data_IF_593635167712
#
_entry.id   IF_593635167712
#
_cell.length_a   1.000
_cell.length_b   1.000
_cell.length_c   1.000
_cell.angle_alpha   90.00
_cell.angle_beta   90.00
_cell.angle_gamma   90.00
#
_symmetry.space_group_name_H-M   'P 1'
#
loop_
_entity.id
_entity.type
_entity.pdbx_description
1 polymer ?
#
# COMPACT_ATOMS: atom_id res chain seq x y z
N UNK A 1 27.02 -3.22 -31.88
CA UNK A 1 26.75 -4.71 -31.51
C UNK A 1 25.40 -4.49 -31.35
N UNK A 2 24.38 -4.50 -32.16
CA UNK A 2 23.28 -4.55 -32.30
C UNK A 2 22.39 -6.04 -31.29
N UNK A 3 22.29 -5.40 -30.04
CA UNK A 3 21.46 -6.76 -29.46
C UNK A 3 20.11 -7.31 -30.12
N UNK A 4 20.49 -8.92 -30.34
CA UNK A 4 19.22 -9.64 -30.48
C UNK A 4 18.28 -9.95 -29.59
N UNK A 5 17.43 -8.92 -29.43
CA UNK A 5 16.31 -9.17 -28.56
C UNK A 5 15.12 -9.05 -29.63
N UNK A 6 14.85 -10.09 -30.46
CA UNK A 6 13.64 -10.06 -31.22
C UNK A 6 12.39 -9.71 -30.88
N UNK A 7 11.27 -9.41 -31.18
CA UNK A 7 10.20 -8.69 -30.67
C UNK A 7 9.59 -9.77 -30.02
N UNK A 8 9.66 -9.62 -28.63
CA UNK A 8 8.76 -10.10 -27.56
C UNK A 8 7.53 -9.86 -27.27
N UNK A 9 6.91 -9.26 -28.38
CA UNK A 9 5.23 -8.97 -28.20
C UNK A 9 4.15 -10.42 -28.01
N UNK A 10 5.17 -11.60 -28.71
CA UNK A 10 4.23 -12.76 -29.06
C UNK A 10 4.66 -13.69 -27.42
N UNK A 11 5.79 -12.95 -26.40
CA UNK A 11 6.14 -13.48 -25.64
C UNK A 11 5.05 -13.53 -24.42
N UNK A 12 4.56 -14.56 -23.26
CA UNK A 12 3.84 -14.88 -22.34
C UNK A 12 4.85 -15.51 -21.21
N UNK A 13 4.35 -14.36 -19.70
CA UNK A 13 5.29 -14.85 -18.74
C UNK A 13 4.32 -16.04 -18.22
N UNK A 14 5.27 -16.76 -17.42
CA UNK A 14 4.69 -17.80 -17.24
C UNK A 14 5.34 -18.25 -15.80
N UNK A 15 4.14 -18.30 -14.48
CA UNK A 15 4.89 -18.80 -12.95
C UNK A 15 5.03 -19.55 -13.04
N UNK A 16 6.51 -19.46 -11.74
CA UNK A 16 7.57 -19.97 -11.89
C UNK A 16 7.34 -21.00 -11.32
N UNK A 17 6.27 -20.93 -10.42
CA UNK A 17 5.75 -22.23 -9.41
C UNK A 17 4.82 -23.34 -10.03
N UNK A 18 4.56 -23.44 -11.00
CA UNK A 18 3.42 -24.19 -11.25
C UNK A 18 3.06 -25.45 -11.61
N UNK A 19 4.35 -26.08 -11.14
CA UNK A 19 4.28 -27.75 -11.10
C UNK A 19 5.08 -28.38 -9.94
N UNK A 20 4.62 -27.13 -8.63
CA UNK A 20 5.18 -27.37 -6.99
C UNK A 20 3.69 -27.63 -6.60
N UNK A 21 3.50 -28.92 -6.37
CA UNK A 21 2.05 -29.78 -5.41
C UNK A 21 1.73 -28.62 -3.96
N UNK A 22 0.85 -27.75 -3.89
CA UNK A 22 0.66 -26.25 -3.07
C UNK A 22 -0.21 -27.86 -2.19
N UNK A 23 0.53 -28.23 -0.76
CA UNK A 23 -1.01 -28.58 -0.01
C UNK A 23 -2.15 -27.53 0.38
N UNK A 24 -2.88 -28.37 -0.76
CA UNK A 24 -4.53 -27.24 -0.58
C UNK A 24 -5.23 -27.98 0.60
N UNK A 25 -5.64 -26.79 1.34
CA UNK A 25 -5.64 -27.01 2.51
C UNK A 25 -7.34 -27.36 2.31
N UNK A 26 -8.46 -26.86 1.13
CA UNK A 26 -9.62 -26.93 1.42
C UNK A 26 -10.04 -28.35 0.69
N UNK A 27 -10.97 -28.60 1.41
CA UNK A 27 -11.10 -30.05 0.94
C UNK A 27 -12.75 -29.90 0.49
N UNK A 28 -12.56 -30.00 -0.86
CA UNK A 28 -13.96 -29.90 -1.85
C UNK A 28 -15.26 -31.09 -1.00
N UNK A 29 -16.33 -30.36 -1.27
CA UNK A 29 -17.07 -31.59 -0.48
C UNK A 29 -18.16 -31.49 -2.09
N UNK A 30 -18.45 -32.76 -2.28
CA UNK A 30 -19.51 -33.26 -3.13
C UNK A 30 -20.56 -33.76 -2.94
N UNK A 31 -22.20 -33.00 -3.34
CA UNK A 31 -23.25 -33.70 -3.04
C UNK A 31 -23.37 -34.25 -4.66
N UNK A 32 -24.05 -35.32 -4.32
CA UNK A 32 -24.85 -36.42 -6.08
C UNK A 32 -26.21 -36.57 -5.32
N UNK A 33 -27.09 -36.45 -6.12
CA UNK A 33 -28.39 -36.58 -6.89
C UNK A 33 -28.72 -37.40 -8.04
N UNK A 34 -29.23 -38.28 -7.77
CA UNK A 34 -29.57 -38.98 -9.40
C UNK A 34 -30.78 -38.57 -9.42
N UNK A 35 -31.36 -37.90 -10.72
CA UNK A 35 -32.41 -37.64 -11.43
C UNK A 35 -33.01 -38.23 -12.11
N UNK A 36 -34.45 -38.79 -12.25
CA UNK A 36 -35.06 -39.21 -12.75
C UNK A 36 -35.84 -39.00 -13.52
N UNK A 37 -35.94 -38.02 -14.36
CA UNK A 37 -36.77 -37.36 -15.20
C UNK A 37 -35.58 -37.40 -16.43
N UNK A 38 -34.14 -36.83 -16.15
CA UNK A 38 -33.64 -37.03 -16.90
C UNK A 38 -32.45 -37.80 -16.90
N UNK A 39 -32.45 -39.07 -15.97
CA UNK A 39 -31.85 -40.30 -16.44
C UNK A 39 -30.61 -39.67 -16.43
N UNK A 40 -30.06 -38.58 -15.20
CA UNK A 40 -28.56 -38.34 -14.84
C UNK A 40 -28.34 -37.87 -13.35
N UNK A 41 -26.99 -37.62 -12.89
CA UNK A 41 -26.59 -37.07 -11.91
C UNK A 41 -26.17 -35.79 -11.90
N UNK A 42 -27.14 -34.87 -11.02
CA UNK A 42 -26.60 -33.65 -10.32
C UNK A 42 -25.63 -34.09 -9.61
N UNK A 43 -24.79 -33.11 -9.76
CA UNK A 43 -23.51 -33.51 -9.27
C UNK A 43 -22.89 -31.57 -8.06
N UNK A 44 -23.27 -31.12 -6.89
CA UNK A 44 -22.84 -29.93 -6.74
C UNK A 44 -21.77 -29.94 -5.82
N UNK A 45 -20.78 -29.05 -6.25
CA UNK A 45 -19.50 -29.27 -5.68
C UNK A 45 -19.76 -28.05 -4.81
N UNK A 46 -19.30 -27.74 -3.40
CA UNK A 46 -18.99 -27.23 -2.29
C UNK A 46 -17.57 -26.62 -1.76
N UNK A 47 -17.35 -25.48 -2.46
CA UNK A 47 -15.82 -25.40 -2.19
C UNK A 47 -15.67 -24.09 -0.95
N UNK A 48 -15.35 -24.69 0.15
CA UNK A 48 -14.86 -23.77 1.57
C UNK A 48 -15.87 -24.33 2.87
N UNK A 49 -14.84 -23.79 4.34
CA UNK A 49 -15.83 -23.55 5.20
C UNK A 49 -16.59 -22.22 5.49
N UNK A 50 -17.85 -22.80 5.61
CA UNK A 50 -18.63 -21.76 5.92
C UNK A 50 -18.19 -20.66 7.19
N UNK A 51 -17.29 -19.39 6.91
CA UNK A 51 -17.21 -18.06 7.78
C UNK A 51 -17.57 -17.14 7.10
N UNK A 52 -18.59 -16.05 7.74
CA UNK A 52 -19.19 -15.26 6.93
C UNK A 52 -19.01 -13.65 6.93
N UNK A 53 -17.84 -13.67 6.49
CA UNK A 53 -16.87 -12.92 5.76
C UNK A 53 -16.51 -13.58 4.54
N UNK A 54 -16.43 -14.63 3.82
CA UNK A 54 -16.09 -14.57 2.63
C UNK A 54 -17.11 -14.68 1.33
N UNK A 55 -16.82 -13.48 0.79
CA UNK A 55 -17.74 -13.62 -0.80
C UNK A 55 -17.57 -14.54 -1.84
N UNK A 56 -15.86 -15.22 -1.36
CA UNK A 56 -15.92 -16.21 -3.00
C UNK A 56 -16.37 -17.76 -2.38
N UNK A 57 -17.84 -17.56 -2.44
CA UNK A 57 -17.91 -19.29 -2.48
C UNK A 57 -18.73 -19.64 -4.01
N UNK A 58 -17.39 -20.36 -4.82
CA UNK A 58 -18.01 -20.59 -5.90
C UNK A 58 -18.72 -21.94 -5.61
N UNK A 59 -20.07 -22.33 -5.45
CA UNK A 59 -21.14 -23.54 -5.44
C UNK A 59 -21.34 -23.73 -6.53
N UNK A 60 -20.73 -25.08 -7.21
CA UNK A 60 -20.58 -25.69 -8.54
C UNK A 60 -21.86 -26.55 -9.19
N UNK A 61 -22.43 -26.25 -9.92
CA UNK A 61 -23.52 -27.32 -10.37
C UNK A 61 -23.21 -27.80 -11.94
N UNK A 62 -23.51 -28.97 -11.75
CA UNK A 62 -23.28 -29.83 -13.14
C UNK A 62 -24.37 -31.05 -12.98
N UNK A 63 -24.67 -31.93 -14.35
CA UNK A 63 -25.83 -32.45 -14.44
C UNK A 63 -24.71 -33.67 -15.81
N UNK A 64 -24.83 -34.54 -15.32
CA UNK A 64 -23.95 -35.29 -16.13
C UNK A 64 -24.59 -37.27 -16.12
N UNK A 65 -24.66 -37.96 -17.28
CA UNK A 65 -25.14 -39.23 -17.48
C UNK A 65 -23.84 -40.18 -17.03
N UNK A 66 -24.23 -41.07 -16.63
CA UNK A 66 -23.28 -42.26 -16.34
C UNK A 66 -22.17 -42.32 -17.46
N UNK A 67 -22.83 -42.54 -18.81
CA UNK A 67 -21.66 -42.15 -19.48
C UNK A 67 -20.70 -41.51 -19.67
N UNK A 68 -21.06 -39.88 -19.79
CA UNK A 68 -19.99 -39.23 -19.88
C UNK A 68 -19.27 -39.33 -18.33
N UNK A 69 -19.15 -39.68 -17.07
CA UNK A 69 -18.87 -39.76 -16.16
C UNK A 69 -17.89 -40.83 -16.34
N UNK A 70 -18.01 -41.76 -17.02
CA UNK A 70 -17.06 -43.04 -17.44
C UNK A 70 -16.18 -43.02 -18.09
N UNK A 71 -16.32 -41.67 -18.87
CA UNK A 71 -15.10 -41.04 -20.32
C UNK A 71 -14.54 -40.25 -19.13
N UNK A 72 -14.95 -38.76 -18.26
CA UNK A 72 -14.16 -38.17 -17.73
C UNK A 72 -13.30 -39.38 -16.61
N UNK A 73 -13.50 -40.60 -16.45
CA UNK A 73 -13.23 -41.30 -15.38
C UNK A 73 -11.68 -41.88 -16.36
N UNK A 74 -11.78 -42.41 -17.48
CA UNK A 74 -11.17 -42.61 -18.86
C UNK A 74 -9.92 -41.84 -18.42
N UNK A 75 -10.38 -40.40 -18.61
CA UNK A 75 -9.17 -39.24 -18.95
C UNK A 75 -8.72 -39.59 -17.54
N UNK A 76 -8.97 -39.38 -16.38
CA UNK A 76 -8.58 -39.37 -15.29
C UNK A 76 -7.76 -40.56 -15.17
N UNK A 77 -7.91 -41.84 -15.45
CA UNK A 77 -6.90 -42.67 -15.23
C UNK A 77 -5.41 -42.29 -16.09
N UNK A 78 -5.63 -41.71 -17.24
CA UNK A 78 -3.98 -41.17 -18.30
C UNK A 78 -3.35 -40.75 -17.16
N UNK A 79 -3.83 -39.78 -16.20
CA UNK A 79 -3.23 -39.05 -15.32
C UNK A 79 -2.80 -39.77 -14.09
N UNK A 80 -3.76 -40.64 -13.41
CA UNK A 80 -3.33 -41.45 -12.48
C UNK A 80 -4.22 -42.94 -12.36
N UNK A 81 -2.68 -43.99 -12.88
CA UNK A 81 -3.39 -45.24 -13.53
C UNK A 81 -3.90 -46.01 -11.97
N UNK A 82 -3.61 -45.41 -10.61
CA UNK A 82 -4.83 -45.89 -9.69
C UNK A 82 -5.89 -45.52 -9.30
N UNK A 83 -6.63 -44.85 -10.19
CA UNK A 83 -7.93 -44.37 -10.13
C UNK A 83 -8.64 -45.50 -10.45
N UNK A 84 -8.40 -46.35 -11.60
CA UNK A 84 -9.00 -47.79 -11.89
C UNK A 84 -10.09 -48.62 -11.09
N UNK A 85 -9.07 -48.44 -9.89
CA UNK A 85 -9.13 -49.20 -8.83
C UNK A 85 -10.60 -48.83 -8.13
N UNK A 86 -10.80 -46.89 -7.80
CA UNK A 86 -11.45 -46.49 -7.40
C UNK A 86 -12.83 -46.08 -7.81
N UNK A 87 -13.35 -46.71 -9.12
CA UNK A 87 -14.64 -46.47 -9.96
C UNK A 87 -15.76 -47.12 -9.44
N UNK A 88 -16.04 -47.17 -9.34
CA UNK A 88 -17.81 -48.52 -9.02
C UNK A 88 -17.74 -49.09 -9.73
N UNK A 89 -17.59 -50.07 -9.84
CA UNK A 89 -17.79 -51.16 -10.86
C UNK A 89 -19.47 -51.85 -10.79
N UNK A 90 -20.00 -51.65 -10.26
CA UNK A 90 -21.64 -51.28 -10.63
C UNK A 90 -22.26 -50.69 -11.65
N UNK A 91 -21.31 -49.04 -11.65
CA UNK A 91 -21.97 -48.17 -12.31
C UNK A 91 -21.67 -47.87 -13.99
N UNK A 92 -22.17 -49.17 -14.16
CA UNK A 92 -21.74 -49.44 -16.24
C UNK A 92 -22.20 -47.95 -16.85
N UNK A 93 -21.54 -47.69 -18.18
CA UNK A 93 -22.12 -46.30 -18.83
C UNK A 93 -23.94 -46.57 -18.95
N UNK A 94 -23.97 -47.47 -19.70
CA UNK A 94 -25.88 -47.51 -19.69
C UNK A 94 -26.43 -48.01 -18.75
N UNK A 95 -25.75 -48.02 -17.68
CA UNK A 95 -26.79 -48.50 -16.30
C UNK A 95 -27.88 -47.89 -15.94
N UNK A 96 -29.03 -47.90 -15.53
CA UNK A 96 -30.28 -47.22 -15.29
C UNK A 96 -30.59 -47.79 -13.52
N UNK A 97 -30.04 -47.19 -12.68
CA UNK A 97 -31.05 -47.46 -11.29
C UNK A 97 -32.36 -47.44 -11.26
N UNK A 98 -32.63 -48.63 -10.48
CA UNK A 98 -33.94 -48.32 -9.79
C UNK A 98 -33.94 -47.85 -8.79
N UNK A 99 -35.40 -47.07 -8.54
CA UNK A 99 -35.65 -46.11 -7.68
C UNK A 99 -35.11 -46.72 -6.34
N UNK A 100 -35.16 -47.70 -5.70
CA UNK A 100 -34.07 -48.28 -4.72
C UNK A 100 -33.04 -48.12 -4.49
N UNK A 101 -32.25 -47.88 -5.75
CA UNK A 101 -30.90 -47.91 -5.83
C UNK A 101 -30.29 -46.53 -5.90
N UNK A 102 -30.99 -45.30 -6.42
CA UNK A 102 -30.45 -43.97 -6.09
C UNK A 102 -29.60 -43.26 -5.44
N UNK A 103 -30.23 -43.83 -4.12
CA UNK A 103 -29.09 -43.25 -3.01
C UNK A 103 -27.44 -43.83 -3.04
N UNK A 104 -27.49 -45.28 -2.94
CA UNK A 104 -26.56 -45.41 -3.86
C UNK A 104 -25.49 -44.99 -4.62
N UNK A 105 -26.00 -45.29 -5.78
CA UNK A 105 -25.30 -44.10 -7.07
C UNK A 105 -25.21 -42.68 -6.44
N UNK A 106 -25.81 -42.12 -5.91
CA UNK A 106 -25.19 -40.67 -5.71
C UNK A 106 -24.41 -40.68 -4.39
N UNK A 107 -24.23 -41.68 -3.25
CA UNK A 107 -23.20 -41.87 -2.61
C UNK A 107 -21.94 -42.58 -3.07
N UNK A 108 -22.29 -43.43 -3.93
CA UNK A 108 -21.09 -44.35 -4.55
C UNK A 108 -20.12 -43.14 -5.80
N UNK A 109 -20.81 -42.35 -6.08
CA UNK A 109 -20.42 -41.14 -6.93
C UNK A 109 -19.48 -40.18 -5.95
N UNK A 110 -20.48 -39.56 -5.42
CA UNK A 110 -19.77 -38.51 -4.39
C UNK A 110 -18.21 -39.41 -3.63
N UNK A 111 -18.29 -40.47 -3.39
CA UNK A 111 -16.65 -41.12 -2.85
C UNK A 111 -16.00 -41.00 -4.31
N UNK A 112 -16.28 -41.39 -5.09
CA UNK A 112 -15.58 -42.05 -6.53
C UNK A 112 -14.95 -40.12 -6.46
N UNK A 113 -15.76 -39.58 -6.67
CA UNK A 113 -15.24 -37.97 -6.98
C UNK A 113 -14.21 -37.18 -6.05
N UNK A 114 -14.74 -37.62 -4.71
CA UNK A 114 -13.88 -37.39 -3.79
C UNK A 114 -12.41 -37.97 -3.92
N UNK A 115 -12.20 -39.07 -3.92
CA UNK A 115 -11.01 -40.33 -5.02
C UNK A 115 -10.01 -39.42 -5.56
N UNK A 116 -10.72 -39.47 -6.80
CA UNK A 116 -10.65 -38.32 -7.96
C UNK A 116 -9.59 -37.34 -7.54
N UNK A 117 -10.49 -36.56 -6.78
CA UNK A 117 -9.80 -35.30 -6.48
C UNK A 117 -8.14 -35.45 -5.78
N UNK A 118 -8.32 -36.44 -4.60
CA UNK A 118 -7.00 -36.59 -3.77
C UNK A 118 -5.73 -37.75 -5.07
N UNK A 119 -6.32 -38.42 -6.08
CA UNK A 119 -5.25 -38.97 -7.46
C UNK A 119 -4.74 -38.36 -8.26
N UNK A 120 -5.68 -37.15 -8.62
CA UNK A 120 -5.65 -36.51 -9.79
C UNK A 120 -4.93 -34.89 -9.51
N UNK A 121 -5.99 -34.15 -8.33
CA UNK A 121 -5.76 -32.78 -7.89
C UNK A 121 -6.67 -32.39 -7.97
N UNK A 122 -7.54 -31.18 -7.59
CA UNK A 122 -8.49 -30.85 -7.74
C UNK A 122 -8.85 -29.75 -8.85
N UNK A 123 -7.45 -29.16 -9.35
CA UNK A 123 -6.96 -27.95 -10.73
C UNK A 123 -7.45 -29.09 -11.71
N UNK A 124 -7.32 -30.09 -11.79
CA UNK A 124 -7.88 -30.84 -13.08
C UNK A 124 -9.28 -31.51 -12.91
N UNK A 125 -9.82 -31.89 -11.98
CA UNK A 125 -11.11 -32.72 -11.28
C UNK A 125 -12.49 -31.78 -11.77
N UNK A 126 -11.89 -30.58 -11.21
CA UNK A 126 -13.29 -29.27 -11.17
C UNK A 126 -13.27 -29.20 -12.33
N UNK A 127 -12.81 -28.73 -13.58
CA UNK A 127 -13.09 -27.76 -14.60
C UNK A 127 -13.26 -28.64 -15.57
N UNK A 128 -12.71 -30.08 -15.63
CA UNK A 128 -13.31 -31.40 -16.58
C UNK A 128 -14.62 -31.60 -16.09
N UNK A 129 -15.12 -32.03 -14.78
CA UNK A 129 -16.60 -31.99 -14.58
C UNK A 129 -17.34 -30.70 -14.86
N UNK A 130 -17.48 -29.68 -14.35
CA UNK A 130 -17.94 -28.41 -14.59
C UNK A 130 -18.11 -27.50 -15.64
N UNK A 131 -16.86 -27.87 -16.54
CA UNK A 131 -16.65 -27.02 -17.83
C UNK A 131 -15.73 -25.95 -17.21
N UNK A 132 -14.92 -25.38 -17.71
CA UNK A 132 -14.37 -23.85 -17.68
C UNK A 132 -15.26 -22.90 -17.44
N UNK A 133 -15.19 -22.53 -15.90
CA UNK A 133 -15.76 -21.23 -15.98
C UNK A 133 -15.55 -20.11 -17.57
N UNK A 134 -15.98 -18.75 -18.17
CA UNK A 134 -15.42 -18.49 -19.48
C UNK A 134 -13.87 -17.92 -18.88
N UNK A 135 -13.26 -18.32 -18.13
CA UNK A 135 -11.59 -17.96 -18.02
C UNK A 135 -11.03 -18.78 -18.96
N UNK A 136 -10.50 -17.87 -19.82
CA UNK A 136 -9.55 -18.96 -20.72
C UNK A 136 -8.12 -19.62 -20.37
N UNK A 137 -8.70 -20.94 -20.84
CA UNK A 137 -7.53 -21.96 -20.10
C UNK A 137 -6.17 -21.94 -19.76
N UNK A 138 -6.04 -20.74 -20.16
CA UNK A 138 -4.36 -20.53 -20.20
C UNK A 138 -4.31 -19.08 -19.67
N UNK A 139 -5.18 -18.27 -18.96
CA UNK A 139 -5.03 -17.89 -17.87
C UNK A 139 -4.52 -17.75 -16.55
N UNK A 140 -4.68 -19.17 -16.14
CA UNK A 140 -4.01 -19.80 -14.97
C UNK A 140 -2.93 -19.99 -15.14
N UNK A 141 -2.25 -19.79 -16.60
CA UNK A 141 -0.41 -19.84 -16.52
C UNK A 141 -0.09 -18.43 -16.69
N UNK A 142 -0.64 -17.92 -17.11
CA UNK A 142 -0.34 -16.55 -17.29
C UNK A 142 0.21 -15.71 -15.70
N UNK A 143 1.47 -14.94 -15.86
CA UNK A 143 1.68 -14.58 -14.49
C UNK A 143 1.17 -12.56 -15.00
N UNK A 144 0.64 -12.54 -14.05
CA UNK A 144 -0.13 -11.16 -13.65
C UNK A 144 1.26 -9.93 -13.93
N UNK A 145 1.04 -9.42 -15.41
CA UNK A 145 2.40 -8.11 -15.43
C UNK A 145 2.27 -7.16 -13.86
N UNK A 146 1.20 -6.56 -13.54
CA UNK A 146 0.97 -6.03 -12.45
C UNK A 146 1.64 -6.86 -11.02
N UNK A 147 1.30 -7.81 -10.47
CA UNK A 147 2.02 -8.83 -9.52
C UNK A 147 4.15 -8.64 -9.72
N UNK A 148 4.19 -8.86 -11.10
CA UNK A 148 5.62 -9.05 -11.70
C UNK A 148 6.18 -8.10 -11.44
N UNK A 149 5.65 -6.61 -11.96
CA UNK A 149 5.77 -5.53 -11.89
C UNK A 149 6.31 -5.43 -10.30
N UNK A 150 5.32 -5.39 -9.19
CA UNK A 150 4.98 -5.31 -7.59
C UNK A 150 6.33 -5.83 -7.57
N UNK A 151 6.57 -6.99 -7.70
CA UNK A 151 7.06 -7.83 -7.23
C UNK A 151 9.07 -7.37 -7.31
N UNK A 152 8.94 -6.65 -8.67
CA UNK A 152 10.28 -5.94 -8.75
C UNK A 152 10.63 -4.75 -8.81
N UNK A 153 9.72 -4.09 -7.96
CA UNK A 153 9.81 -2.98 -7.54
C UNK A 153 10.09 -3.46 -5.97
N UNK A 154 9.62 -3.80 -5.52
CA UNK A 154 9.73 -4.80 -3.73
C UNK A 154 11.06 -5.50 -3.85
N UNK A 155 11.57 -6.47 -4.84
CA UNK A 155 12.75 -6.37 -4.84
C UNK A 155 14.15 -5.61 -5.20
N UNK A 156 14.00 -4.63 -5.17
CA UNK A 156 14.75 -3.20 -5.80
C UNK A 156 14.62 -2.64 -4.28
N UNK A 157 13.66 -2.46 -3.87
CA UNK A 157 13.75 -1.66 -2.31
C UNK A 157 14.59 -2.75 -1.17
N UNK A 158 14.31 -4.00 -1.37
CA UNK A 158 14.99 -5.33 -0.66
C UNK A 158 16.56 -4.92 -1.34
N UNK A 159 16.96 -4.84 -1.98
CA UNK A 159 18.21 -5.22 -2.73
C UNK A 159 18.80 -3.31 -2.28
N UNK A 160 18.33 -2.03 -2.28
CA UNK A 160 18.46 -1.34 -1.60
C UNK A 160 18.63 -0.69 0.20
N UNK A 161 18.36 -1.70 0.00
CA UNK A 161 18.44 -1.71 1.51
C UNK A 161 19.56 -2.70 2.26
N UNK A 162 19.87 -4.58 1.70
CA UNK A 162 21.01 -4.96 1.65
C UNK A 162 22.23 -3.80 1.25
N UNK A 163 22.16 -2.68 0.44
CA UNK A 163 23.46 -2.27 0.17
C UNK A 163 23.94 -1.17 1.60
N UNK A 164 22.81 -1.16 2.18
CA UNK A 164 22.82 -0.03 3.30
C UNK A 164 23.23 -0.79 4.15
N UNK A 165 22.73 -2.09 4.61
CA UNK A 165 23.69 -3.30 5.33
C UNK A 165 24.95 -3.58 5.42
N UNK A 166 25.27 -3.63 4.07
CA UNK A 166 26.48 -3.85 3.77
C UNK A 166 27.45 -2.38 4.05
N UNK A 167 27.13 -1.25 3.70
CA UNK A 167 28.10 0.08 4.36
C UNK A 167 27.84 0.07 5.95
N UNK A 168 26.69 -0.36 6.74
CA UNK A 168 26.83 -0.46 8.03
C UNK A 168 27.96 -1.14 8.70
N UNK A 169 27.77 -2.65 8.29
CA UNK A 169 29.42 -3.26 7.89
C UNK A 169 30.25 -2.51 8.52
N UNK A 170 30.77 -2.04 7.03
CA UNK A 170 31.64 -1.20 7.06
C UNK A 170 32.20 -0.22 8.05
N UNK A 171 31.02 0.57 8.64
CA UNK A 171 30.98 1.41 9.30
C UNK A 171 31.52 0.94 10.61
N UNK A 172 31.18 -0.47 10.97
CA UNK A 172 31.34 -1.28 12.48
C UNK A 172 33.34 -0.96 12.43
N UNK A 173 33.70 -1.33 10.89
CA UNK A 173 35.18 -1.48 10.78
C UNK A 173 36.14 -0.11 11.14
N UNK A 174 35.54 1.12 10.85
CA UNK A 174 36.02 2.33 10.62
C UNK A 174 36.79 2.42 12.07
N UNK A 175 37.75 3.05 12.05
CA UNK A 175 38.48 2.96 13.48
C UNK A 175 38.80 4.66 13.68
N UNK A 176 38.85 5.73 12.65
CA UNK A 176 38.89 6.75 12.97
C UNK A 176 37.38 7.76 12.24
N UNK A 177 37.54 8.65 12.72
CA UNK A 177 36.15 9.76 12.02
C UNK A 177 37.07 10.16 10.68
N UNK A 178 37.84 9.98 10.43
CA UNK A 178 38.49 10.49 8.88
C UNK A 178 37.88 9.24 8.19
N UNK A 179 38.29 7.77 8.25
CA UNK A 179 37.82 6.57 8.03
C UNK A 179 35.74 7.14 7.71
N UNK A 180 35.37 7.17 8.82
CA UNK A 180 33.59 7.52 8.71
C UNK A 180 33.06 8.72 7.85
N UNK A 181 34.15 9.27 7.58
CA UNK A 181 33.44 10.81 6.61
C UNK A 181 33.27 9.97 4.65
N UNK A 182 34.73 9.13 4.69
CA UNK A 182 34.05 8.12 3.73
C UNK A 182 32.79 7.21 3.58
N UNK A 183 32.66 6.89 4.92
CA UNK A 183 31.67 6.07 4.74
C UNK A 183 30.17 6.58 4.92
N UNK A 184 29.92 8.41 5.90
CA UNK A 184 29.29 8.79 5.69
C UNK A 184 28.57 9.10 3.91
N UNK A 185 29.53 9.54 2.92
CA UNK A 185 29.07 10.11 1.54
C UNK A 185 28.97 8.87 0.93
N UNK A 186 28.91 7.41 1.18
CA UNK A 186 28.56 6.56 0.75
C UNK A 186 26.77 5.83 1.19
N UNK A 187 26.86 5.78 2.30
CA UNK A 187 25.87 5.75 3.13
C UNK A 187 24.64 6.96 2.65
N UNK A 188 25.06 7.98 2.91
CA UNK A 188 23.93 9.14 2.01
C UNK A 188 23.75 8.83 0.55
N UNK A 189 24.63 8.20 -0.37
CA UNK A 189 24.05 7.76 -1.59
C UNK A 189 22.84 6.63 -1.42
N UNK A 190 23.24 5.80 -0.92
CA UNK A 190 22.83 4.46 -0.44
C UNK A 190 21.36 4.84 0.20
N UNK A 191 21.17 5.78 1.15
CA UNK A 191 19.88 6.44 1.39
C UNK A 191 19.22 7.25 0.18
N UNK A 192 19.45 8.04 -0.73
CA UNK A 192 19.25 8.38 -1.77
C UNK A 192 18.57 6.85 -2.68
N UNK A 193 19.12 5.88 -3.29
CA UNK A 193 19.09 4.81 -3.87
C UNK A 193 17.11 4.27 -3.04
N UNK A 194 17.89 4.15 -1.70
CA UNK A 194 16.12 3.67 -1.40
C UNK A 194 15.19 4.79 -1.39
N UNK A 195 15.70 5.76 -1.06
CA UNK A 195 14.72 6.65 -1.54
C UNK A 195 13.91 6.47 -2.98
N UNK A 196 14.74 6.85 -3.39
CA UNK A 196 14.07 6.47 -4.97
C UNK A 196 13.58 5.16 -5.23
N UNK A 197 14.05 4.30 -4.61
CA UNK A 197 13.27 2.83 -5.13
C UNK A 197 12.06 2.79 -4.16
N UNK A 198 11.82 3.77 -3.08
CA UNK A 198 10.60 3.63 -2.44
C UNK A 198 10.03 4.47 -3.14
N UNK A 199 9.92 6.09 -3.95
CA UNK A 199 9.34 6.28 -4.46
C UNK A 199 9.21 6.06 -5.76
N UNK A 200 9.80 5.13 -6.17
CA UNK A 200 8.88 4.09 -7.65
C UNK A 200 7.85 3.30 -7.16
N UNK A 201 8.41 2.17 -5.91
CA UNK A 201 7.11 1.47 -5.38
C UNK A 201 5.66 1.55 -5.33
N UNK A 202 6.09 3.31 -4.32
CA UNK A 202 4.52 3.94 -4.50
C UNK A 202 3.66 4.28 -4.92
N UNK A 203 4.53 5.30 -6.04
CA UNK A 203 4.35 5.71 -6.99
C UNK A 203 3.74 4.31 -7.98
N UNK A 204 3.77 3.89 -8.08
CA UNK A 204 3.00 2.27 -8.60
C UNK A 204 1.76 2.00 -8.04
N UNK A 205 1.95 1.82 -6.34
CA UNK A 205 1.05 1.13 -5.82
C UNK A 205 0.04 2.81 -5.50
N UNK A 206 0.22 3.92 -5.54
CA UNK A 206 -0.97 4.94 -5.58
C UNK A 206 -1.82 4.96 -7.12
N UNK A 207 -0.52 4.60 -7.65
CA UNK A 207 -1.89 5.12 -9.65
C UNK A 207 -3.38 4.43 -9.65
N UNK A 208 -3.44 3.16 -9.01
CA UNK A 208 -4.93 2.55 -9.46
C UNK A 208 -5.61 3.49 -8.79
N UNK A 209 -5.27 3.91 -7.18
CA UNK A 209 -6.11 4.90 -6.53
C UNK A 209 -6.53 6.02 -7.18
N UNK A 210 -5.08 6.40 -7.03
CA UNK A 210 -5.86 8.57 -7.96
C UNK A 210 -6.40 7.92 -8.88
N UNK A 211 -6.71 7.12 -10.01
CA UNK A 211 -7.17 7.62 -11.24
C UNK A 211 -8.58 6.71 -10.56
N UNK A 212 -9.21 5.65 -9.69
CA UNK A 212 -10.45 5.28 -9.26
C UNK A 212 -11.03 7.12 -8.63
N UNK A 213 -10.31 7.20 -7.42
CA UNK A 213 -10.81 8.21 -7.42
C UNK A 213 -11.18 10.02 -8.38
N UNK A 214 -9.98 9.99 -9.55
CA UNK A 214 -10.75 10.96 -10.35
C UNK A 214 -11.80 10.15 -11.19
N UNK A 215 -11.79 9.13 -11.85
CA UNK A 215 -12.97 8.59 -12.24
C UNK A 215 -14.59 8.70 -11.54
N UNK A 216 -13.92 8.20 -10.03
CA UNK A 216 -15.33 8.41 -9.36
C UNK A 216 -15.58 9.71 -9.05
N UNK A 217 -14.86 10.80 -9.00
CA UNK A 217 -15.37 12.21 -8.67
C UNK A 217 -16.18 12.61 -10.33
N UNK A 218 -15.52 12.08 -11.36
CA UNK A 218 -16.26 12.62 -12.72
C UNK A 218 -17.78 11.87 -12.74
N UNK A 219 -17.69 10.66 -12.35
CA UNK A 219 -18.94 9.80 -12.68
C UNK A 219 -20.40 10.62 -10.99
N UNK A 220 -19.57 10.78 -10.11
CA UNK A 220 -20.36 11.52 -9.05
C UNK A 220 -20.93 12.96 -9.53
N UNK A 221 -20.02 14.00 -10.62
CA UNK A 221 -20.25 15.03 -10.52
C UNK A 221 -21.64 14.75 -12.07
N UNK A 222 -21.31 13.94 -12.44
CA UNK A 222 -22.06 13.34 -13.99
C UNK A 222 -23.60 12.83 -12.95
N UNK A 223 -23.67 11.86 -12.09
CA UNK A 223 -24.88 11.71 -11.57
C UNK A 223 -25.80 12.76 -10.76
N UNK A 224 -24.72 13.83 -10.20
CA UNK A 224 -25.53 14.66 -9.69
C UNK A 224 -26.10 15.69 -10.89
N UNK A 225 -25.62 15.64 -11.88
CA UNK A 225 -26.28 16.57 -12.91
C UNK A 225 -27.43 16.18 -13.42
N UNK A 226 -27.50 15.03 -13.50
CA UNK A 226 -28.66 14.20 -13.94
C UNK A 226 -29.72 14.35 -12.68
N UNK A 227 -29.19 14.39 -11.62
CA UNK A 227 -30.42 14.63 -10.36
C UNK A 227 -30.76 15.84 -10.60
N UNK A 228 -30.43 16.62 -11.56
CA UNK A 228 -30.76 18.60 -11.11
C UNK A 228 -31.67 18.28 -12.16
N UNK A 229 -31.68 17.27 -13.43
CA UNK A 229 -32.81 17.81 -14.20
C UNK A 229 -33.89 17.05 -14.13
N UNK A 230 -35.29 17.35 -14.57
CA UNK A 230 -36.23 17.32 -14.51
C UNK A 230 -36.30 15.66 -15.07
N UNK A 231 -36.12 14.44 -14.56
CA UNK A 231 -35.98 13.17 -14.75
C UNK A 231 -36.84 12.14 -14.29
N UNK A 232 -37.18 10.72 -15.13
CA UNK A 232 -38.56 10.35 -14.61
C UNK A 232 -37.75 9.55 -13.78
N UNK A 233 -39.01 8.79 -12.58
CA UNK A 233 -38.46 8.10 -11.57
C UNK A 233 -38.00 6.66 -11.25
N UNK A 234 -37.97 6.33 -12.91
CA UNK A 234 -36.92 5.24 -12.81
C UNK A 234 -35.39 5.67 -13.45
N UNK A 235 -35.02 7.16 -13.66
CA UNK A 235 -34.19 7.20 -13.87
C UNK A 235 -33.79 8.31 -13.00
N UNK A 236 -33.87 8.58 -12.46
CA UNK A 236 -34.04 9.08 -10.69
C UNK A 236 -32.91 8.09 -9.78
N UNK A 237 -33.74 7.09 -9.71
CA UNK A 237 -33.37 6.16 -8.88
C UNK A 237 -32.00 5.87 -8.98
N UNK A 238 -31.93 5.28 -10.76
CA UNK A 238 -30.47 4.63 -11.16
C UNK A 238 -29.85 5.62 -10.80
N UNK A 239 -29.76 7.37 -10.79
CA UNK A 239 -28.81 8.40 -11.10
C UNK A 239 -28.35 8.25 -9.32
N UNK A 240 -29.33 7.80 -8.39
CA UNK A 240 -29.19 7.77 -6.85
C UNK A 240 -28.75 6.95 -6.87
N UNK A 241 -28.82 5.80 -6.93
CA UNK A 241 -27.92 4.49 -6.97
C UNK A 241 -26.15 4.34 -7.56
N UNK A 242 -26.19 4.80 -8.76
CA UNK A 242 -24.60 5.53 -9.46
C UNK A 242 -24.03 6.14 -8.59
N UNK A 243 -24.75 7.24 -8.18
CA UNK A 243 -24.24 8.72 -6.85
C UNK A 243 -23.44 7.58 -5.85
N UNK A 244 -24.20 6.84 -5.46
CA UNK A 244 -24.13 6.57 -3.84
C UNK A 244 -22.66 5.48 -4.17
N UNK A 245 -23.07 4.53 -5.40
CA UNK A 245 -21.49 3.43 -5.90
C UNK A 245 -20.64 4.37 -5.88
N UNK A 246 -20.74 4.84 -6.80
CA UNK A 246 -19.52 6.13 -7.24
C UNK A 246 -18.51 6.66 -6.13
N UNK A 247 -20.25 7.46 -4.95
CA UNK A 247 -19.32 7.98 -4.03
C UNK A 247 -18.63 6.95 -2.99
N UNK A 248 -19.02 5.73 -2.58
CA UNK A 248 -18.34 4.74 -2.02
C UNK A 248 -17.22 4.28 -2.81
N UNK A 249 -16.68 4.07 -3.67
CA UNK A 249 -15.73 4.04 -4.31
C UNK A 249 -14.39 4.93 -3.99
N UNK A 250 -15.37 6.10 -4.13
CA UNK A 250 -14.02 7.42 -3.92
C UNK A 250 -13.68 7.37 -2.58
N UNK A 251 -14.75 7.57 -1.97
CA UNK A 251 -14.08 7.09 -0.11
C UNK A 251 -13.17 5.92 -0.01
N UNK A 252 -13.59 4.73 -0.81
CA UNK A 252 -12.40 3.52 -0.75
C UNK A 252 -10.95 3.66 -1.23
N UNK A 253 -10.62 4.73 -2.56
CA UNK A 253 -9.98 4.78 -3.05
C UNK A 253 -9.26 6.38 -2.39
N UNK A 254 -10.01 6.87 -1.85
CA UNK A 254 -9.06 8.26 -0.61
C UNK A 254 -8.63 7.43 0.41
N UNK A 255 -9.10 6.58 1.22
CA UNK A 255 -8.80 6.18 2.18
C UNK A 255 -7.50 5.10 2.09
N UNK A 256 -7.16 4.48 1.13
CA UNK A 256 -6.17 3.50 0.32
C UNK A 256 -5.30 4.70 0.28
N UNK A 257 -5.31 5.63 -0.70
CA UNK A 257 -3.98 6.62 -0.71
C UNK A 257 -3.69 7.20 0.57
N UNK A 258 -4.27 7.65 1.39
CA UNK A 258 -4.02 8.47 2.51
C UNK A 258 -3.27 6.91 3.48
N UNK A 259 -3.65 5.57 3.55
CA UNK A 259 -2.51 4.59 4.16
C UNK A 259 -1.43 4.68 3.07
N UNK A 260 -1.13 4.55 2.24
CA UNK A 260 -0.24 4.19 1.42
C UNK A 260 0.84 5.80 1.74
N UNK A 261 0.28 6.89 1.66
CA UNK A 261 1.10 8.12 1.91
C UNK A 261 1.72 8.36 3.12
N UNK A 262 0.90 7.67 4.17
CA UNK A 262 1.43 7.80 5.36
C UNK A 262 2.41 6.14 5.57
N UNK A 263 2.47 5.38 5.04
CA UNK A 263 3.67 4.23 5.23
C UNK A 263 4.91 4.96 4.32
N UNK A 264 4.51 5.58 2.86
CA UNK A 264 5.53 6.53 2.22
C UNK A 264 6.29 6.87 2.96
N UNK A 265 5.52 7.92 3.48
CA UNK A 265 6.45 8.78 4.46
C UNK A 265 6.74 8.74 5.96
N UNK A 266 6.39 6.97 6.59
CA UNK A 266 7.29 6.69 7.74
C UNK A 266 7.96 6.00 7.45
N UNK A 267 8.35 5.43 6.06
CA UNK A 267 9.70 4.82 5.63
C UNK A 267 10.60 5.64 5.49
N UNK A 268 10.09 6.58 4.90
CA UNK A 268 11.36 7.69 4.34
C UNK A 268 11.56 8.43 5.64
N UNK A 269 10.85 9.12 6.39
CA UNK A 269 11.86 9.47 7.86
C UNK A 269 12.36 8.38 8.93
N UNK A 270 12.00 7.31 8.81
CA UNK A 270 12.67 6.38 9.44
C UNK A 270 14.61 6.01 8.78
N UNK A 271 14.24 5.96 7.53
CA UNK A 271 15.66 5.99 6.85
C UNK A 271 16.63 7.19 6.96
N UNK A 272 15.87 8.53 7.38
CA UNK A 272 17.08 9.54 7.46
C UNK A 272 17.11 9.47 9.12
N UNK A 273 15.94 9.17 10.12
CA UNK A 273 15.94 8.67 11.57
C UNK A 273 17.43 8.12 11.68
N UNK A 274 17.68 7.17 11.36
CA UNK A 274 18.55 6.07 11.48
C UNK A 274 19.91 6.71 10.81
N UNK A 275 20.13 6.98 9.68
CA UNK A 275 21.31 8.12 9.92
C UNK A 275 21.90 9.11 11.13
N UNK A 276 20.82 9.98 11.33
CA UNK A 276 20.77 11.01 12.22
C UNK A 276 20.86 10.40 13.46
N UNK A 277 20.37 9.20 14.14
CA UNK A 277 20.54 8.77 15.28
C UNK A 277 22.45 7.92 15.42
N UNK A 278 22.43 7.22 14.36
CA UNK A 278 23.92 7.05 13.97
C UNK A 278 24.81 8.29 13.88
N UNK A 279 24.89 9.21 13.95
CA UNK A 279 25.70 10.72 14.29
C UNK A 279 25.53 10.90 15.25
N UNK A 280 24.47 10.96 15.91
CA UNK A 280 24.39 11.42 17.68
C UNK A 280 25.57 10.17 18.64
N UNK A 281 25.31 8.89 17.76
CA UNK A 281 26.46 8.15 18.56
C UNK A 281 27.79 8.14 18.29
N UNK A 282 28.59 8.58 16.55
CA UNK A 282 29.39 9.05 16.86
C UNK A 282 30.23 10.43 17.52
N UNK A 283 29.11 11.76 17.82
CA UNK A 283 29.47 12.56 18.36
C UNK A 283 29.84 12.54 19.92
N UNK A 284 29.25 11.28 20.18
CA UNK A 284 29.55 10.84 21.65
C UNK A 284 30.89 9.57 21.88
N UNK A 285 31.13 9.31 20.36
CA UNK A 285 32.02 8.26 20.45
C UNK A 285 33.88 8.74 20.42
N UNK A 286 33.44 10.26 19.26
CA UNK A 286 34.75 10.96 18.97
C UNK A 286 35.06 12.27 19.17
N UNK A 287 34.04 12.89 20.65
CA UNK A 287 34.68 13.86 21.34
C UNK A 287 33.56 14.74 20.53
N UNK A 288 33.83 15.92 21.33
CA UNK A 288 33.15 17.00 20.60
C UNK A 288 33.63 17.88 19.69
N UNK A 289 35.19 18.19 19.71
CA UNK A 289 36.56 19.00 18.69
C UNK A 289 36.10 18.01 17.56
N UNK A 290 36.47 17.09 17.71
CA UNK A 290 37.21 16.18 16.52
C UNK A 290 35.58 16.21 15.47
N UNK A 291 34.67 16.05 16.05
CA UNK A 291 33.09 15.33 15.31
C UNK A 291 32.63 17.11 14.92
N UNK A 292 32.87 18.19 15.80
CA UNK A 292 32.27 19.39 15.28
C UNK A 292 33.32 19.69 13.79
N UNK A 293 34.34 19.41 13.22
CA UNK A 293 35.18 19.15 12.37
C UNK A 293 34.83 19.07 10.87
N UNK A 294 34.36 17.50 11.55
CA UNK A 294 34.22 16.39 10.27
C UNK A 294 32.75 16.12 10.46
N UNK A 295 32.22 15.64 11.07
CA UNK A 295 30.51 15.05 11.54
C UNK A 295 29.29 15.96 11.60
N UNK A 296 30.02 17.26 11.91
CA UNK A 296 28.63 18.05 12.51
C UNK A 296 27.53 18.62 11.63
N UNK A 297 28.40 19.33 10.29
CA UNK A 297 27.94 19.56 8.73
C UNK A 297 26.80 18.69 8.52
N UNK A 298 27.50 17.64 8.95
CA UNK A 298 26.60 16.49 7.71
C UNK A 298 24.73 16.08 9.28
N UNK A 299 25.43 16.04 10.24
CA UNK A 299 24.37 15.93 11.55
C UNK A 299 23.56 17.43 11.65
N UNK A 300 24.12 18.38 11.03
CA UNK A 300 22.87 19.55 11.26
C UNK A 300 21.86 19.68 9.79
N UNK A 301 22.60 19.27 8.96
CA UNK A 301 21.63 18.39 7.45
C UNK A 301 20.84 17.18 7.64
N UNK A 302 21.32 16.57 8.01
CA UNK A 302 20.36 15.27 8.61
C UNK A 302 18.98 15.78 9.83
N UNK A 303 19.39 16.32 10.93
CA UNK A 303 18.10 17.14 11.69
C UNK A 303 17.58 17.93 10.89
N UNK A 304 17.87 18.81 9.88
CA UNK A 304 16.90 19.36 8.94
C UNK A 304 16.15 18.54 7.60
N UNK A 305 16.59 17.41 7.65
CA UNK A 305 16.05 16.35 6.52
C UNK A 305 15.10 15.82 7.25
N UNK A 306 15.39 15.19 8.68
CA UNK A 306 14.12 14.44 9.05
C UNK A 306 13.09 15.62 10.09
N UNK A 307 13.09 16.98 10.16
CA UNK A 307 12.11 17.73 9.96
C UNK A 307 11.23 17.83 9.20
N UNK A 308 12.18 17.72 7.98
CA UNK A 308 11.00 18.02 6.64
C UNK A 308 10.24 16.71 6.46
N UNK A 309 10.89 15.86 6.45
CA UNK A 309 10.37 13.91 6.05
C UNK A 309 8.70 14.06 7.46
N UNK A 310 9.34 14.55 8.70
CA UNK A 310 8.74 14.61 9.61
C UNK A 310 7.52 15.36 9.15
N UNK A 311 7.65 16.89 8.36
CA UNK A 311 6.44 17.50 8.55
C UNK A 311 5.69 16.84 7.54
N UNK A 312 6.35 16.17 6.45
CA UNK A 312 5.43 15.86 5.27
C UNK A 312 4.72 14.53 6.03
N UNK A 313 4.96 13.62 6.88
CA UNK A 313 3.82 12.50 7.53
C UNK A 313 2.71 13.29 8.40
N UNK A 314 3.31 14.26 9.53
CA UNK A 314 2.07 15.00 9.68
C UNK A 314 1.05 15.79 9.07
N UNK A 315 1.61 16.53 7.98
CA UNK A 315 0.72 17.28 7.02
C UNK A 315 -0.55 15.96 6.27
N UNK A 316 0.01 15.13 6.18
CA UNK A 316 -0.66 13.56 5.38
C UNK A 316 -1.69 13.32 6.86
N UNK A 317 -1.37 13.04 8.13
CA UNK A 317 -2.10 12.75 9.40
C UNK A 317 -2.92 13.28 9.21
N UNK A 318 -2.75 15.08 9.18
CA UNK A 318 -3.58 15.44 9.71
C UNK A 318 -4.98 15.88 8.47
N UNK A 319 -4.40 15.58 6.95
CA UNK A 319 -5.36 15.65 6.23
C UNK A 319 -6.55 14.23 6.42
N UNK A 320 -5.78 13.40 6.63
CA UNK A 320 -6.73 12.25 7.25
C UNK A 320 -7.79 12.53 7.82
N UNK A 321 -7.32 13.17 9.16
CA UNK A 321 -8.39 13.31 10.02
C UNK A 321 -9.00 14.04 9.61
N UNK A 322 -8.73 15.79 8.83
CA UNK A 322 -9.91 16.63 8.41
C UNK A 322 -10.63 15.89 7.30
N UNK A 323 -10.43 15.08 6.79
CA UNK A 323 -10.88 13.67 5.98
C UNK A 323 -12.39 12.97 6.52
N UNK A 324 -11.62 12.25 7.52
CA UNK A 324 -12.71 11.20 8.87
C UNK A 324 -13.96 12.64 9.40
N UNK A 325 -13.22 13.59 9.95
CA UNK A 325 -14.35 14.36 10.16
C UNK A 325 -15.15 14.93 9.38
N UNK A 326 -14.99 15.30 8.04
CA UNK A 326 -15.82 15.45 6.67
C UNK A 326 -16.76 14.54 6.60
N UNK A 327 -15.91 13.53 6.66
CA UNK A 327 -16.89 12.22 6.27
C UNK A 327 -18.23 11.98 7.33
N UNK A 328 -17.93 12.28 8.74
CA UNK A 328 -19.07 12.26 10.11
C UNK A 328 -19.96 12.79 9.30
N UNK A 329 -19.48 14.72 9.25
CA UNK A 329 -20.58 15.67 8.69
C UNK A 329 -21.40 15.31 7.67
N UNK A 330 -20.70 14.58 6.45
CA UNK A 330 -21.75 14.33 4.93
C UNK A 330 -22.92 13.29 5.76
N UNK A 331 -22.76 12.66 6.79
CA UNK A 331 -23.84 11.76 7.74
C UNK A 331 -25.37 12.39 7.95
N UNK A 332 -24.88 13.69 8.29
CA UNK A 332 -25.84 14.90 8.49
C UNK A 332 -27.44 14.74 7.05
N UNK A 333 -26.80 14.76 6.21
CA UNK A 333 -27.46 14.62 4.90
C UNK A 333 -28.17 13.77 4.87
N UNK A 334 -28.40 12.67 5.24
CA UNK A 334 -28.80 11.27 5.41
C UNK A 334 -29.59 10.56 6.43
N UNK A 335 -29.96 11.83 6.96
CA UNK A 335 -30.81 11.45 8.54
C UNK A 335 -32.37 11.89 8.12
N UNK A 336 -33.14 10.66 8.62
CA UNK A 336 -34.61 10.94 8.28
C UNK A 336 -35.40 11.43 9.15
N UNK A 337 -36.78 12.47 8.83
CA UNK A 337 -37.63 13.04 9.83
C UNK A 337 -38.40 12.58 10.61
N UNK A 338 -37.77 11.39 11.02
CA UNK A 338 -38.29 10.59 12.55
C UNK A 338 -38.27 11.08 13.70
N UNK A 339 -38.92 10.59 14.46
CA UNK A 339 -38.94 10.56 16.03
C UNK A 339 -37.72 10.52 16.96
N UNK A 340 -36.69 9.90 15.95
CA UNK A 340 -35.33 9.42 16.64
C UNK A 340 -34.37 10.67 15.77
N UNK A 341 -34.87 11.36 14.93
CA UNK A 341 -34.12 12.38 14.43
C UNK A 341 -33.18 13.14 15.28
N UNK A 342 -34.03 13.87 16.18
CA UNK A 342 -33.14 14.50 17.25
C UNK A 342 -32.05 13.97 17.54
N UNK A 343 -32.41 12.53 18.22
CA UNK A 343 -31.14 11.95 19.44
C UNK A 343 -29.99 11.21 17.74
N UNK A 344 -30.24 11.13 17.00
CA UNK A 344 -29.38 10.63 15.93
C UNK A 344 -28.70 12.30 15.24
N UNK A 345 -28.99 13.38 14.89
CA UNK A 345 -28.39 14.71 15.41
C UNK A 345 -27.30 14.82 16.17
N UNK A 346 -28.17 14.93 17.19
CA UNK A 346 -27.14 15.20 18.56
C UNK A 346 -25.73 14.00 18.88
N UNK A 347 -25.83 12.47 18.43
CA UNK A 347 -24.80 11.70 18.20
C UNK A 347 -24.03 12.32 17.24
N UNK A 348 -24.30 12.50 16.45
CA UNK A 348 -23.80 12.93 14.95
C UNK A 348 -22.69 14.42 15.52
N UNK A 349 -23.28 14.94 16.03
CA UNK A 349 -22.80 16.64 16.45
C UNK A 349 -21.18 16.25 17.76
N UNK A 350 -21.96 15.19 18.65
CA UNK A 350 -21.11 14.77 19.11
C UNK A 350 -19.84 14.17 18.14
N UNK A 351 -20.14 13.16 17.90
CA UNK A 351 -18.76 12.56 16.83
C UNK A 351 -18.00 13.45 16.26
N UNK A 352 -19.08 14.87 15.34
CA UNK A 352 -18.19 15.59 14.62
C UNK A 352 -17.24 16.70 15.56
N UNK A 353 -17.77 16.98 16.88
CA UNK A 353 -16.97 17.30 17.84
C UNK A 353 -15.77 17.09 18.62
N UNK A 354 -16.00 15.37 18.68
CA UNK A 354 -14.43 14.75 19.28
C UNK A 354 -13.66 14.51 17.57
N UNK A 355 -13.79 14.75 16.70
CA UNK A 355 -13.22 14.17 15.28
C UNK A 355 -12.53 15.74 15.14
N UNK A 356 -13.03 16.76 15.20
CA UNK A 356 -12.54 18.15 15.42
C UNK A 356 -11.62 18.54 16.54
N UNK A 357 -11.63 18.17 17.41
CA UNK A 357 -10.53 18.04 18.69
C UNK A 357 -9.42 17.22 17.89
N UNK A 358 -9.52 16.55 17.59
CA UNK A 358 -8.43 15.12 16.94
C UNK A 358 -7.56 16.30 15.83
N UNK A 359 -8.38 16.72 14.50
CA UNK A 359 -7.96 17.56 13.66
C UNK A 359 -7.17 19.05 14.29
N UNK A 360 -7.39 19.73 15.48
CA UNK A 360 -6.61 20.86 16.19
C UNK A 360 -5.75 20.10 17.10
N UNK A 361 -5.56 18.70 17.45
CA UNK A 361 -4.52 18.33 17.78
C UNK A 361 -2.95 17.94 16.82
N UNK A 362 -3.84 17.49 15.72
CA UNK A 362 -3.19 16.79 14.94
C UNK A 362 -2.50 18.36 13.84
N UNK A 363 -2.75 19.62 14.13
CA UNK A 363 -2.65 20.59 13.61
C UNK A 363 -1.39 21.34 14.59
N UNK A 364 -1.70 20.98 16.24
CA UNK A 364 -0.71 21.70 17.16
C UNK A 364 0.42 20.93 16.53
N UNK A 365 0.45 19.27 16.35
CA UNK A 365 1.81 18.48 16.30
C UNK A 365 2.41 18.94 14.87
N UNK A 366 1.84 19.69 13.95
CA UNK A 366 2.35 20.03 12.28
C UNK A 366 2.74 21.23 13.22
N UNK A 367 2.34 22.08 13.71
CA UNK A 367 3.20 23.44 14.28
C UNK A 367 4.24 23.34 15.04
N UNK A 368 4.57 22.18 15.50
CA UNK A 368 5.59 22.00 16.67
C UNK A 368 6.69 21.28 15.29
N UNK A 369 6.38 20.72 14.70
CA UNK A 369 7.46 20.21 14.01
C UNK A 369 7.57 21.12 13.00
N UNK A 370 7.03 21.73 12.46
CA UNK A 370 7.36 23.17 11.93
C UNK A 370 8.41 24.41 12.37
N UNK A 371 8.07 24.50 13.45
CA UNK A 371 9.01 24.86 14.53
C UNK A 371 10.27 24.52 14.83
N UNK A 372 10.02 23.27 15.24
CA UNK A 372 11.93 21.98 15.34
C UNK A 372 12.28 22.35 13.98
N UNK A 373 11.48 22.75 12.48
CA UNK A 373 12.59 22.67 11.08
C UNK A 373 13.10 23.87 11.47
N UNK A 374 12.07 25.16 11.20
CA UNK A 374 12.67 26.47 11.74
C UNK A 374 13.93 26.28 12.70
N UNK A 375 13.89 26.33 13.66
CA UNK A 375 14.88 26.27 14.60
C UNK A 375 16.08 25.45 14.07
N UNK A 376 15.95 24.71 13.70
CA UNK A 376 17.01 23.41 12.89
C UNK A 376 17.94 24.55 11.88
N UNK A 377 17.34 25.18 10.87
CA UNK A 377 17.40 26.02 9.56
C UNK A 377 18.26 27.01 10.19
N UNK A 378 17.76 28.03 11.18
CA UNK A 378 18.31 29.10 12.03
C UNK A 378 19.59 28.61 12.58
N UNK A 379 19.80 27.60 13.12
CA UNK A 379 20.68 26.25 13.68
C UNK A 379 22.00 26.73 12.58
N UNK A 380 21.45 26.17 11.17
CA UNK A 380 22.69 25.80 10.24
C UNK A 380 23.31 27.33 9.82
N UNK A 381 22.43 27.95 9.42
CA UNK A 381 22.53 29.47 9.02
C UNK A 381 23.43 30.44 10.14
N UNK A 382 23.03 30.34 11.58
CA UNK A 382 24.15 30.69 12.42
C UNK A 382 25.30 30.28 12.65
N UNK A 383 25.61 28.82 12.26
CA UNK A 383 26.87 28.36 12.35
C UNK A 383 27.58 28.95 11.00
N UNK A 384 26.52 28.97 9.78
CA UNK A 384 27.74 29.20 8.53
C UNK A 384 27.82 30.74 9.05
N UNK A 385 27.39 31.76 9.60
CA UNK A 385 27.49 32.74 10.10
C UNK A 385 28.62 33.10 10.67
N UNK A 386 28.66 32.59 11.77
CA UNK A 386 30.28 32.23 12.52
C UNK A 386 31.24 31.38 11.79
N UNK A 387 31.28 31.07 11.50
CA UNK A 387 32.55 30.08 9.97
C UNK A 387 32.72 31.15 9.62
N UNK A 388 32.03 32.31 9.26
CA UNK A 388 32.50 32.78 7.83
C UNK A 388 33.07 34.28 8.81
N UNK A 389 32.45 34.29 10.18
CA UNK A 389 33.11 35.92 10.68
C UNK A 389 34.52 35.36 11.37
N UNK A 390 34.60 34.13 11.78
CA UNK A 390 35.97 33.67 12.44
C UNK A 390 37.18 33.43 11.44
N UNK A 391 36.58 33.38 9.68
CA UNK A 391 37.51 33.24 8.53
C UNK A 391 37.78 34.57 8.21
N UNK A 392 37.27 35.69 8.79
CA UNK A 392 36.99 37.02 8.58
C UNK A 392 38.44 37.99 8.82
N UNK A 393 38.84 37.77 7.58
CA UNK A 393 39.94 38.58 7.31
C UNK A 393 41.01 39.33 8.35
N UNK A 394 42.73 38.00 8.25
CA UNK A 394 43.66 38.67 8.22
C UNK A 394 44.17 39.72 7.16
N UNK A 395 43.60 41.05 8.03
CA UNK A 395 44.67 42.01 7.70
C UNK A 395 46.09 41.97 7.53
N UNK A 396 46.87 42.19 6.38
CA UNK A 396 48.39 42.16 6.45
C UNK A 396 48.60 43.39 7.12
N UNK A 397 49.56 42.97 8.45
CA UNK A 397 49.81 43.84 9.37
C UNK A 397 50.68 45.47 8.60
N UNK A 398 49.60 46.53 8.90
CA UNK A 398 49.76 47.73 8.07
C UNK A 398 50.92 48.45 9.26
N UNK A 399 51.44 48.55 8.39
CA UNK A 399 53.35 49.57 9.23
C UNK A 399 52.95 50.70 10.06
N UNK A 400 51.54 51.32 9.05
CA UNK A 400 51.35 52.45 10.09
C UNK A 400 49.58 52.82 10.27
N UNK A 401 49.53 53.04 11.52
CA UNK A 401 48.03 53.01 12.18
C UNK A 401 47.47 54.33 11.50
N UNK A 402 47.70 54.91 10.36
CA UNK A 402 47.03 56.10 10.30
C UNK A 402 46.29 55.45 8.60
N UNK A 403 47.10 54.46 8.31
CA UNK A 403 46.69 53.99 6.81
C UNK A 403 45.31 52.41 7.22
N UNK A 404 44.36 52.66 8.15
CA UNK A 404 43.84 51.82 8.40
C UNK A 404 42.26 52.54 8.08
N UNK A 405 41.77 51.74 7.08
CA UNK A 405 40.32 52.72 7.00
C UNK A 405 39.84 52.73 8.01
N UNK A 406 39.20 53.92 8.22
CA UNK A 406 37.83 54.45 9.33
C UNK A 406 36.39 53.17 9.48
N UNK A 407 36.95 52.24 9.52
CA UNK A 407 35.28 51.11 9.33
C UNK A 407 34.85 51.71 10.96
N UNK A 408 33.70 53.14 10.05
CA UNK A 408 32.40 53.03 11.12
C UNK A 408 31.60 51.96 10.78
N UNK A 409 30.89 52.10 12.12
CA UNK A 409 30.21 50.59 12.71
C UNK A 409 29.02 50.78 11.40
N UNK A 410 29.35 49.46 10.37
CA UNK A 410 28.54 48.85 9.64
C UNK A 410 27.67 48.01 10.67
N UNK A 411 27.11 48.12 11.43
CA UNK A 411 26.09 46.63 11.94
C UNK A 411 25.58 45.92 10.67
N UNK A 412 26.05 44.92 10.92
CA UNK A 412 25.94 43.69 9.66
C UNK A 412 24.78 43.40 9.38
N UNK A 413 24.11 43.24 8.15
CA UNK A 413 23.10 43.53 7.28
C UNK A 413 22.84 42.19 7.92
N UNK A 414 21.51 42.37 8.86
CA UNK A 414 20.61 40.91 8.77
C UNK A 414 20.32 39.95 7.82
N UNK A 415 21.00 38.74 7.78
CA UNK A 415 20.92 37.84 6.84
C UNK A 415 18.95 38.05 6.46
N UNK A 416 18.32 38.05 5.04
CA UNK A 416 16.70 38.30 4.86
C UNK A 416 16.65 36.72 5.16
N UNK A 417 16.96 35.46 5.14
CA UNK A 417 16.78 34.26 4.94
C UNK A 417 16.61 34.23 6.81
N UNK A 418 17.35 34.67 7.60
CA UNK A 418 17.17 34.55 9.30
C UNK A 418 15.56 35.38 9.48
N UNK A 419 16.03 36.53 9.01
CA UNK A 419 14.54 37.69 9.46
C UNK A 419 13.47 36.62 8.89
N UNK A 420 13.35 36.04 7.72
CA UNK A 420 11.93 35.36 7.15
C UNK A 420 11.63 34.22 8.15
N UNK A 421 12.97 33.25 8.51
CA UNK A 421 12.85 32.18 9.25
C UNK A 421 12.41 32.88 10.93
N UNK A 422 12.68 34.08 11.54
CA UNK A 422 12.18 34.23 12.34
C UNK A 422 10.50 34.87 12.28
N UNK A 423 9.82 35.76 11.31
CA UNK A 423 9.11 35.89 10.77
C UNK A 423 7.47 34.68 11.03
N UNK A 424 8.22 33.13 10.21
CA UNK A 424 7.48 32.78 10.17
C UNK A 424 7.17 31.51 11.67
N UNK A 425 8.64 31.78 12.13
CA UNK A 425 8.48 30.90 13.98
C UNK A 425 7.31 31.87 14.56
N UNK A 426 7.62 33.42 14.62
CA UNK A 426 6.44 34.31 15.19
C UNK A 426 4.95 33.84 14.61
N UNK A 427 4.25 33.56 13.51
CA UNK A 427 3.78 33.27 12.65
C UNK A 427 2.95 32.04 13.52
N UNK A 428 4.00 30.80 13.44
CA UNK A 428 3.85 29.42 14.68
C UNK A 428 3.10 29.96 15.98
N UNK A 429 3.49 30.88 16.37
CA UNK A 429 3.04 31.42 17.80
C UNK A 429 1.90 31.97 17.99
N UNK A 430 1.15 32.74 17.10
CA UNK A 430 0.66 33.45 16.60
C UNK A 430 -0.81 32.15 16.68
N UNK A 431 -0.65 31.42 15.75
CA UNK A 431 -1.37 30.38 15.49
C UNK A 431 -1.74 29.53 16.70
N UNK A 432 -0.48 28.90 17.47
CA UNK A 432 -0.72 27.96 18.57
C UNK A 432 -1.85 28.84 19.21
N UNK A 433 -1.46 30.45 20.03
CA UNK A 433 -2.54 30.63 20.33
C UNK A 433 -3.69 30.86 19.97
N UNK A 434 -4.04 30.91 19.15
CA UNK A 434 -5.32 30.94 18.36
C UNK A 434 -6.24 29.71 18.38
N UNK A 435 -5.63 28.42 18.42
CA UNK A 435 -6.04 27.10 18.59
C UNK A 435 -5.77 26.70 19.80
N UNK A 436 -5.72 27.40 21.09
CA UNK A 436 -5.29 27.59 22.22
C UNK A 436 -6.74 27.94 23.24
N UNK A 437 -7.07 29.46 22.76
CA UNK A 437 -8.28 29.85 23.00
C UNK A 437 -9.20 29.37 22.06
#
# INVERSE_FOLDING_TARGET
MDSPLGDLSDWVAVKEDFFVRTEETDHPRFICAWNNEETKIAITLHEGTRKASDQNHKNKVCLLSLKELYHIHKQFCLINSQLEASYPKDLKPNYVPSRKKFEYVSSAVEYYLSAAIKAVGKKIVIPTIFGEDDDDPLSCYEENLNEFRLRTLQNNVEKAYKELEEILQLRERAESLLQLTTVYTLEDQVATNISDALAELYNFQLQPFLELREVSRNRIKQAQSKLSEEIGPNIKQKAEKDYEEWNEQSLVATEALQQLYHEYYRRTLSLVQGQRDRMIEDKKKYGKVAFELHGMPRLLKLESLVWQEDLKLHNAIKATKEFQRDKIKSQLAYINDDSGAVYEIERIEEEITNAQIGVLDAHLEVLDVEERLYKSQLAILNKEYKDSVEIGVFFDAVENPEDLPDTENSSPEQNPKISKLKEKLNRIYRKRANIRN
#
